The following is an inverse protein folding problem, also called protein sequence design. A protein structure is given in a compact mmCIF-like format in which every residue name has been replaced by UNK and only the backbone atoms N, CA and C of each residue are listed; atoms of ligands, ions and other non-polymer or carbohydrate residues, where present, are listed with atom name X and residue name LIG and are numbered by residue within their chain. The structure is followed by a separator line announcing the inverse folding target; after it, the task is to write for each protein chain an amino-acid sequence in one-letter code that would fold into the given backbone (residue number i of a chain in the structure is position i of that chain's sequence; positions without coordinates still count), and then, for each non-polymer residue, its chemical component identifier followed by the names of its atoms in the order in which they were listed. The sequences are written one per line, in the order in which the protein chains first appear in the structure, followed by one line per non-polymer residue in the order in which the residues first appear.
data_IF_296289498752
#
_entry.id   IF_296289498752
#
_cell.length_a   1.000
_cell.length_b   1.000
_cell.length_c   1.000
_cell.angle_alpha   90.00
_cell.angle_beta   90.00
_cell.angle_gamma   90.00
#
_symmetry.space_group_name_H-M   'P 1'
#
loop_
_entity.id
_entity.type
_entity.pdbx_description
1 polymer ?
#
# COMPACT_ATOMS: atom_id res chain seq x y z
N UNK A 1 68.78 26.43 -38.68
CA UNK A 1 69.08 27.13 -37.47
C UNK A 1 67.51 27.46 -37.13
N UNK A 2 67.55 26.34 -36.08
CA UNK A 2 67.18 26.37 -34.60
C UNK A 2 65.76 26.91 -34.75
N UNK A 3 64.87 26.24 -33.77
CA UNK A 3 64.42 25.26 -32.67
C UNK A 3 63.77 24.29 -33.03
N UNK A 4 64.03 23.04 -32.55
CA UNK A 4 63.98 21.55 -31.66
C UNK A 4 62.99 22.16 -30.05
N UNK A 5 61.84 21.93 -29.60
CA UNK A 5 61.34 21.73 -28.06
C UNK A 5 59.99 21.12 -28.30
N UNK A 6 59.55 19.78 -28.30
CA UNK A 6 59.18 19.40 -27.18
C UNK A 6 57.37 19.27 -27.24
N UNK A 7 56.62 18.87 -27.51
CA UNK A 7 55.02 18.54 -26.63
C UNK A 7 55.12 18.49 -25.19
N UNK A 8 54.13 18.50 -24.79
CA UNK A 8 54.17 18.24 -23.20
C UNK A 8 54.44 19.31 -22.32
N UNK A 9 53.71 20.56 -22.32
CA UNK A 9 53.59 21.62 -21.28
C UNK A 9 52.15 22.07 -20.70
N UNK A 10 51.73 21.86 -19.72
CA UNK A 10 50.08 22.14 -18.99
C UNK A 10 49.58 21.74 -18.54
N UNK A 11 49.99 20.49 -17.51
CA UNK A 11 49.53 21.44 -16.15
C UNK A 11 48.32 21.27 -15.12
N UNK A 12 48.63 19.76 -15.16
CA UNK A 12 47.09 19.63 -14.32
C UNK A 12 47.29 20.26 -12.96
N UNK A 13 46.71 21.39 -12.99
CA UNK A 13 46.45 22.36 -11.79
C UNK A 13 45.44 21.62 -11.12
N UNK A 14 45.82 20.30 -10.19
CA UNK A 14 44.41 19.90 -9.22
C UNK A 14 44.15 20.49 -8.16
N UNK A 15 43.08 20.95 -8.11
CA UNK A 15 42.20 22.26 -7.32
C UNK A 15 42.67 21.30 -6.16
N UNK A 16 43.33 21.47 -5.02
CA UNK A 16 42.83 20.87 -3.81
C UNK A 16 41.13 21.07 -3.33
N UNK A 17 40.78 19.81 -2.65
CA UNK A 17 39.22 19.72 -1.96
C UNK A 17 39.46 20.56 -1.09
N UNK A 18 38.28 21.64 -1.35
CA UNK A 18 38.39 22.97 -0.48
C UNK A 18 37.41 21.72 0.56
N UNK A 19 37.64 21.89 1.86
CA UNK A 19 37.60 21.34 3.33
C UNK A 19 35.35 21.39 3.10
N UNK A 20 35.02 20.28 3.12
CA UNK A 20 33.63 20.31 2.84
C UNK A 20 32.99 20.29 3.98
N UNK A 21 32.66 21.01 4.68
CA UNK A 21 31.77 21.18 6.92
C UNK A 21 31.68 19.59 6.91
N UNK A 22 32.27 18.73 7.78
CA UNK A 22 31.82 17.79 8.23
C UNK A 22 30.66 18.23 9.34
N UNK A 23 29.64 17.89 9.24
CA UNK A 23 28.80 17.86 10.25
C UNK A 23 29.29 17.15 11.68
N UNK A 24 30.00 18.48 12.49
CA UNK A 24 30.25 17.63 14.02
C UNK A 24 29.18 17.47 14.86
N UNK A 25 29.19 16.15 14.99
CA UNK A 25 27.98 15.32 15.90
C UNK A 25 28.11 16.22 16.92
N UNK A 26 27.02 17.28 17.81
CA UNK A 26 26.79 17.41 18.94
C UNK A 26 26.84 15.96 20.09
N UNK A 27 26.87 16.24 21.09
CA UNK A 27 26.86 15.38 22.42
C UNK A 27 25.84 16.07 22.99
N UNK A 28 24.53 15.34 22.71
CA UNK A 28 23.74 15.92 23.52
C UNK A 28 22.08 15.28 22.22
N UNK A 29 22.08 14.79 21.46
CA UNK A 29 20.68 14.43 20.89
C UNK A 29 20.13 13.84 21.49
N UNK A 30 18.63 13.82 21.75
CA UNK A 30 18.20 12.98 22.41
C UNK A 30 17.59 11.92 21.83
N UNK A 31 18.47 10.89 22.12
CA UNK A 31 18.24 9.38 21.44
C UNK A 31 16.69 9.01 21.78
N UNK A 32 15.73 9.61 22.06
CA UNK A 32 14.22 9.48 22.21
C UNK A 32 13.83 9.93 20.31
N UNK A 33 14.54 11.33 20.37
CA UNK A 33 13.89 11.68 19.18
C UNK A 33 13.86 10.88 17.45
N UNK A 34 15.11 10.29 17.77
CA UNK A 34 15.84 9.34 16.54
C UNK A 34 15.18 8.25 16.67
N UNK A 35 14.48 7.32 17.75
CA UNK A 35 13.97 6.01 18.33
C UNK A 35 12.78 6.38 17.45
N UNK A 36 11.50 7.68 17.83
CA UNK A 36 10.40 8.26 17.39
C UNK A 36 10.71 8.39 16.11
N UNK A 37 11.66 9.20 15.42
CA UNK A 37 11.66 8.87 14.26
C UNK A 37 12.17 7.81 13.08
N UNK A 38 12.67 6.61 13.88
CA UNK A 38 12.35 5.61 13.19
C UNK A 38 11.58 4.64 13.42
N UNK A 39 11.05 4.85 14.51
CA UNK A 39 9.51 4.11 15.17
C UNK A 39 8.31 4.66 13.88
N UNK A 40 8.35 6.08 13.38
CA UNK A 40 7.47 6.19 12.32
C UNK A 40 7.64 6.21 11.32
N UNK A 41 8.96 6.03 10.85
CA UNK A 41 9.07 5.09 9.16
C UNK A 41 8.83 3.91 9.35
N UNK A 42 9.35 3.25 10.55
CA UNK A 42 8.42 1.77 10.70
C UNK A 42 7.01 1.49 10.07
N UNK A 43 5.80 2.44 10.39
CA UNK A 43 4.93 2.40 10.04
C UNK A 43 4.62 3.10 8.24
N UNK A 44 4.63 2.05 7.41
CA UNK A 44 4.20 2.15 6.46
C UNK A 44 2.64 2.04 5.85
N UNK A 45 1.99 3.60 5.65
CA UNK A 45 0.60 3.87 5.59
C UNK A 45 0.13 3.14 4.34
N UNK A 46 0.45 2.94 3.29
CA UNK A 46 0.19 2.15 2.32
C UNK A 46 0.39 0.69 2.50
N UNK A 47 0.93 -0.06 3.22
CA UNK A 47 1.00 -1.47 3.48
C UNK A 47 -0.29 -1.65 4.53
N UNK A 48 -0.31 -0.74 5.40
CA UNK A 48 -2.14 -0.69 6.34
C UNK A 48 -2.43 -0.47 5.84
N UNK A 49 -2.99 0.17 4.83
CA UNK A 49 -4.21 0.43 3.76
C UNK A 49 -4.41 -0.72 2.72
N UNK A 50 -3.54 -1.92 2.22
CA UNK A 50 -3.93 -2.81 1.63
C UNK A 50 -4.12 -3.77 2.54
N UNK A 51 -3.71 -3.93 3.70
CA UNK A 51 -4.01 -4.90 5.19
C UNK A 51 -5.51 -4.30 5.31
N UNK A 52 -5.87 -3.04 5.73
CA UNK A 52 -7.46 -2.74 5.91
C UNK A 52 -8.60 -2.82 4.60
N UNK A 53 -7.93 -3.07 3.39
CA UNK A 53 -8.82 -3.34 2.11
C UNK A 53 -8.74 -4.77 1.96
N UNK A 54 -7.84 -5.31 2.21
CA UNK A 54 -8.35 -7.15 2.13
C UNK A 54 -8.83 -7.92 3.15
N UNK A 55 -8.49 -7.00 4.44
CA UNK A 55 -9.82 -7.58 5.21
C UNK A 55 -10.87 -7.10 5.02
N UNK A 56 -11.11 -6.24 4.85
CA UNK A 56 -12.60 -5.70 3.99
C UNK A 56 -13.37 -7.04 3.08
N UNK A 57 -12.30 -7.34 2.21
CA UNK A 57 -12.19 -8.37 1.25
C UNK A 57 -12.73 -9.70 1.84
N UNK A 58 -12.48 -9.81 2.73
CA UNK A 58 -12.08 -10.95 3.81
C UNK A 58 -13.64 -10.87 4.10
N UNK A 59 -14.07 -9.89 4.74
CA UNK A 59 -15.49 -9.79 5.31
C UNK A 59 -16.64 -10.08 4.10
N UNK A 60 -16.20 -9.72 3.57
CA UNK A 60 -17.13 -10.24 1.67
C UNK A 60 -17.18 -11.78 1.76
N UNK A 61 -16.17 -12.29 1.50
CA UNK A 61 -16.48 -13.56 1.53
C UNK A 61 -16.84 -14.75 2.46
N UNK A 62 -16.57 -14.16 4.04
CA UNK A 62 -17.62 -14.98 5.40
C UNK A 62 -18.73 -14.36 4.79
N UNK A 63 -19.53 -13.28 4.41
CA UNK A 63 -20.89 -12.98 4.73
C UNK A 63 -21.19 -13.71 3.30
N UNK A 64 -20.94 -14.00 2.28
CA UNK A 64 -21.23 -15.23 0.98
C UNK A 64 -21.03 -16.62 1.75
N UNK A 65 -20.33 -17.36 2.60
CA UNK A 65 -20.58 -18.48 3.07
C UNK A 65 -21.59 -18.04 4.40
N UNK A 66 -21.56 -17.37 5.01
CA UNK A 66 -22.82 -17.28 5.88
C UNK A 66 -24.32 -17.46 4.99
N UNK A 67 -24.21 -16.48 3.68
CA UNK A 67 -25.22 -16.60 3.07
C UNK A 67 -25.98 -17.83 2.87
N UNK A 68 -24.82 -18.86 2.26
CA UNK A 68 -24.42 -20.11 1.74
C UNK A 68 -25.23 -20.84 2.87
N UNK A 69 -24.61 -20.81 3.81
CA UNK A 69 -24.96 -21.86 5.01
C UNK A 69 -26.40 -21.41 5.69
N UNK A 70 -27.15 -20.03 5.51
CA UNK A 70 -28.58 -20.00 5.29
C UNK A 70 -29.23 -20.54 4.37
N UNK A 71 -29.05 -20.56 3.26
CA UNK A 71 -29.63 -21.17 2.48
C UNK A 71 -29.78 -22.55 2.72
N UNK A 72 -29.00 -23.12 2.59
CA UNK A 72 -28.61 -24.39 3.01
C UNK A 72 -29.36 -25.16 3.67
N UNK A 73 -29.71 -24.49 5.31
CA UNK A 73 -30.73 -24.59 6.57
C UNK A 73 -32.10 -23.90 5.82
N UNK A 74 -32.20 -23.15 4.71
CA UNK A 74 -33.38 -22.91 4.70
C UNK A 74 -34.17 -21.63 5.65
N UNK A 75 -33.10 -20.46 5.80
CA UNK A 75 -33.22 -20.18 7.18
C UNK A 75 -32.49 -19.11 7.14
N UNK A 76 -33.12 -18.25 5.35
CA UNK A 76 -32.48 -16.82 4.94
C UNK A 76 -32.76 -15.33 5.70
N UNK A 77 -32.02 -14.87 6.16
CA UNK A 77 -32.43 -13.47 7.10
C UNK A 77 -32.28 -12.53 6.24
N UNK A 78 -33.28 -11.36 6.21
CA UNK A 78 -33.67 -10.00 5.51
C UNK A 78 -31.79 -9.01 5.97
N UNK A 79 -31.28 -9.47 7.43
CA UNK A 79 -29.87 -8.76 7.96
C UNK A 79 -29.11 -9.37 7.02
N UNK A 80 -28.81 -10.25 6.89
CA UNK A 80 -27.65 -10.70 5.89
C UNK A 80 -27.39 -10.48 4.82
N UNK A 81 -28.50 -9.77 3.63
CA UNK A 81 -29.31 -9.60 2.14
C UNK A 81 -28.85 -7.99 2.56
N UNK A 82 -29.13 -7.02 3.50
CA UNK A 82 -28.98 -5.64 3.59
C UNK A 82 -27.43 -5.97 4.16
N UNK A 83 -26.71 -6.67 4.86
CA UNK A 83 -25.26 -6.67 4.92
C UNK A 83 -24.15 -6.61 3.50
N UNK A 84 -24.57 -7.55 2.90
CA UNK A 84 -23.91 -8.17 1.39
C UNK A 84 -24.36 -6.62 0.56
N UNK A 85 -25.13 -6.25 0.37
CA UNK A 85 -25.73 -5.08 -0.15
C UNK A 85 -24.95 -3.87 0.20
N UNK A 86 -24.65 -3.84 1.28
CA UNK A 86 -24.07 -2.30 1.62
C UNK A 86 -22.42 -2.74 1.81
N UNK A 87 -22.09 -4.07 2.23
CA UNK A 87 -21.39 -4.16 1.76
C UNK A 87 -20.00 -4.08 0.01
N UNK A 88 -21.40 -3.93 -1.20
CA UNK A 88 -21.08 -3.77 -2.14
C UNK A 88 -21.11 -2.12 -2.09
N UNK A 89 -21.92 -1.68 -1.75
CA UNK A 89 -22.19 -0.27 -1.53
C UNK A 89 -20.78 1.10 -1.29
N UNK A 90 -20.62 -0.30 -0.03
CA UNK A 90 -18.87 0.74 0.51
C UNK A 90 -17.73 -0.01 -0.24
N UNK A 91 -17.53 -0.95 -1.17
CA UNK A 91 -16.84 -1.47 -1.70
C UNK A 91 -15.77 -0.28 -2.24
N UNK A 92 -14.36 -0.24 -1.82
CA UNK A 92 -13.54 0.27 -2.66
C UNK A 92 -12.96 -0.37 -3.64
N UNK A 93 -12.20 0.48 -4.63
CA UNK A 93 -11.24 -0.02 -5.69
C UNK A 93 -9.27 0.30 -4.83
N UNK A 94 -8.36 -0.72 -4.29
CA UNK A 94 -7.58 -0.95 -4.10
C UNK A 94 -6.55 -0.90 -5.05
N UNK A 95 -5.72 0.16 -4.84
CA UNK A 95 -4.22 1.12 -5.49
C UNK A 95 -3.41 -0.16 -5.87
N UNK A 96 -3.51 -1.88 -4.83
CA UNK A 96 -3.29 -2.67 -5.33
C UNK A 96 -3.65 -3.57 -6.69
N UNK A 97 -3.26 -3.66 -7.77
CA UNK A 97 -3.85 -4.17 -9.05
C UNK A 97 -3.75 -5.67 -8.57
N UNK A 98 -3.74 -6.37 -7.96
CA UNK A 98 -4.24 -7.79 -7.81
C UNK A 98 -4.77 -7.98 -6.51
N UNK A 99 -4.86 -6.92 -5.52
CA UNK A 99 -6.07 -6.89 -4.75
C UNK A 99 -7.15 -6.11 -5.62
N UNK A 100 -6.93 -5.09 -6.55
CA UNK A 100 -8.70 -5.00 -6.93
C UNK A 100 -9.04 -6.10 -7.52
N UNK A 101 -8.40 -6.93 -8.74
CA UNK A 101 -8.47 -7.65 -9.17
C UNK A 101 -9.59 -8.77 -8.45
N UNK A 102 -8.72 -9.19 -7.28
CA UNK A 102 -9.43 -9.84 -6.30
C UNK A 102 -10.98 -9.46 -5.31
N UNK A 103 -11.05 -7.99 -5.71
CA UNK A 103 -11.97 -7.53 -4.62
C UNK A 103 -13.29 -7.04 -5.81
N UNK A 104 -12.70 -6.71 -7.30
CA UNK A 104 -13.79 -7.20 -8.18
C UNK A 104 -14.29 -8.61 -8.88
N UNK A 105 -13.59 -9.45 -8.29
CA UNK A 105 -13.90 -10.65 -8.62
C UNK A 105 -15.74 -11.20 -7.19
N UNK A 106 -14.91 -10.64 -6.19
CA UNK A 106 -15.41 -10.94 -4.72
C UNK A 106 -17.12 -9.75 -5.19
N UNK A 107 -16.86 -8.47 -5.77
CA UNK A 107 -18.07 -7.66 -5.87
C UNK A 107 -18.98 -8.34 -6.83
N UNK A 108 -18.67 -8.85 -7.84
CA UNK A 108 -19.55 -9.51 -8.63
C UNK A 108 -19.73 -10.42 -8.20
N UNK A 109 -19.21 -11.61 -7.67
CA UNK A 109 -20.08 -12.79 -7.28
C UNK A 109 -21.38 -12.13 -6.35
N UNK A 110 -20.84 -11.44 -5.25
CA UNK A 110 -22.23 -11.23 -3.97
C UNK A 110 -23.37 -10.20 -4.73
N UNK A 111 -22.92 -9.60 -6.06
CA UNK A 111 -24.09 -8.97 -6.53
C UNK A 111 -25.00 -9.69 -7.39
N UNK A 112 -24.37 -11.00 -7.60
CA UNK A 112 -25.00 -11.97 -8.62
C UNK A 112 -25.82 -13.15 -7.67
N UNK A 113 -25.01 -13.27 -6.30
CA UNK A 113 -25.72 -13.58 -5.59
C UNK A 113 -27.00 -13.09 -4.86
N UNK A 114 -26.59 -11.58 -4.68
CA UNK A 114 -28.18 -10.95 -4.75
C UNK A 114 -29.46 -10.88 -5.81
N UNK A 115 -28.43 -10.80 -6.88
CA UNK A 115 -29.47 -10.84 -8.25
C UNK A 115 -30.34 -12.14 -8.43
N UNK A 116 -29.51 -13.24 -7.85
CA UNK A 116 -30.39 -14.74 -7.54
C UNK A 116 -31.80 -14.62 -6.53
N UNK A 117 -31.37 -13.70 -5.55
CA UNK A 117 -32.53 -13.50 -4.44
C UNK A 117 -33.89 -12.32 -5.05
N UNK A 118 -33.54 -11.87 -6.17
CA UNK A 118 -34.75 -10.39 -6.81
C UNK A 118 -33.63 -8.97 -6.26
N UNK A 119 -32.35 -9.05 -5.62
CA UNK A 119 -32.35 -7.75 -4.81
C UNK A 119 -31.05 -7.07 -6.32
N UNK A 120 -31.61 -6.03 -6.39
CA UNK A 120 -30.94 -4.83 -7.20
C UNK A 120 -29.89 -4.48 -6.13
N UNK A 121 -28.39 -3.78 -6.79
CA UNK A 121 -27.81 -2.98 -6.18
C UNK A 121 -26.89 -2.29 -7.46
#
# INVERSE_FOLDING_TARGET
MAVKTDPFAGGEEQAAPAPVPQPTAQPGQPLGSLQMLVTLAAIDPEKERRRQMAENGKRGLDQLEALHAELVAGQLTPQRLEQLADWVRQAETPADPVLAGIMSEIELRVRVELAKLDIEI
#
